data_IF_152981860304
#
_entry.id   IF_152981860304
#
_cell.length_a   1.000
_cell.length_b   1.000
_cell.length_c   1.000
_cell.angle_alpha   90.00
_cell.angle_beta   90.00
_cell.angle_gamma   90.00
#
_symmetry.space_group_name_H-M   'P 1'
#
loop_
_entity.id
_entity.type
_entity.pdbx_description
1 polymer ?
#
# COMPACT_ATOMS: atom_id res chain seq x y z
N UNK A 1 -1.65 46.05 -41.85
CA UNK A 1 -1.11 44.61 -41.71
C UNK A 1 -1.36 43.98 -40.24
N UNK A 2 -2.16 43.50 -40.07
CA UNK A 2 -3.32 42.98 -38.91
C UNK A 2 -2.57 42.10 -37.65
N UNK A 3 -2.19 42.25 -36.77
CA UNK A 3 -1.69 41.38 -36.22
C UNK A 3 -1.80 39.81 -36.16
N UNK A 4 -1.06 38.94 -35.44
CA UNK A 4 -1.14 37.75 -35.16
C UNK A 4 -0.09 37.52 -34.04
N UNK A 5 -0.85 38.24 -32.78
CA UNK A 5 -0.30 37.70 -31.65
C UNK A 5 -0.76 36.39 -31.26
N UNK A 6 0.17 35.19 -31.42
CA UNK A 6 0.08 34.05 -30.85
C UNK A 6 -0.86 33.83 -29.82
N UNK A 7 -2.15 34.13 -29.28
CA UNK A 7 -2.80 33.80 -27.72
C UNK A 7 -1.99 32.92 -27.57
N UNK A 8 -1.67 33.06 -25.77
CA UNK A 8 -1.59 31.54 -25.22
C UNK A 8 -2.60 30.79 -24.91
N UNK A 9 -1.98 29.53 -25.39
CA UNK A 9 -2.97 28.52 -25.10
C UNK A 9 -3.17 28.44 -23.80
N UNK A 10 -4.92 28.35 -23.92
CA UNK A 10 -5.44 28.14 -22.35
C UNK A 10 -5.27 27.38 -21.30
N UNK A 11 -4.51 28.16 -20.12
CA UNK A 11 -4.13 27.46 -18.91
C UNK A 11 -5.13 25.81 -19.00
N UNK A 12 -4.41 25.11 -18.55
CA UNK A 12 -4.60 23.67 -18.40
C UNK A 12 -5.77 23.86 -17.33
N UNK A 13 -7.14 23.59 -16.97
CA UNK A 13 -8.19 23.37 -15.86
C UNK A 13 -7.11 23.22 -14.70
N UNK A 14 -8.31 24.01 -13.69
CA UNK A 14 -7.48 24.29 -12.08
C UNK A 14 -7.69 22.44 -12.03
N UNK A 15 -6.84 21.94 -11.03
CA UNK A 15 -7.24 20.18 -10.91
C UNK A 15 -8.31 20.23 -9.68
N UNK A 16 -8.58 19.47 -9.85
CA UNK A 16 -10.19 19.05 -9.09
C UNK A 16 -10.10 18.91 -7.76
N UNK A 17 -9.08 18.67 -7.20
CA UNK A 17 -8.99 18.02 -5.79
C UNK A 17 -8.61 19.53 -4.94
N UNK A 18 -7.36 20.54 -5.20
CA UNK A 18 -7.25 21.75 -4.76
C UNK A 18 -7.07 22.97 -5.33
N UNK A 19 -7.52 22.90 -6.79
CA UNK A 19 -8.00 23.64 -7.91
C UNK A 19 -9.65 25.18 -7.41
N UNK A 20 -10.11 24.60 -6.21
CA UNK A 20 -11.29 25.79 -5.81
C UNK A 20 -10.53 26.81 -5.55
N UNK A 21 -9.09 27.00 -5.23
CA UNK A 21 -8.75 28.02 -4.85
C UNK A 21 -7.74 29.04 -6.55
N UNK A 22 -7.45 28.49 -7.16
CA UNK A 22 -6.89 28.58 -7.94
C UNK A 22 -7.44 29.06 -9.53
N UNK A 23 -7.15 29.85 -10.40
CA UNK A 23 -7.51 30.53 -11.79
C UNK A 23 -7.30 29.52 -12.94
N UNK A 24 -5.93 29.22 -12.59
CA UNK A 24 -5.22 28.45 -14.00
C UNK A 24 -4.78 27.07 -13.06
N UNK A 25 -4.62 25.85 -14.07
CA UNK A 25 -4.10 24.45 -13.56
C UNK A 25 -2.46 24.47 -13.82
N UNK A 26 -2.15 23.26 -12.93
CA UNK A 26 -0.52 23.37 -12.46
C UNK A 26 0.21 24.04 -13.64
N UNK A 27 1.69 24.62 -13.54
CA UNK A 27 2.14 24.42 -14.73
C UNK A 27 3.11 23.00 -15.29
N UNK A 28 3.23 22.71 -16.53
CA UNK A 28 3.56 21.06 -16.92
C UNK A 28 4.16 20.69 -15.81
N UNK A 29 5.53 21.63 -15.70
CA UNK A 29 6.75 20.48 -14.40
C UNK A 29 5.68 20.21 -12.95
N UNK A 30 5.11 21.12 -12.43
CA UNK A 30 4.50 20.79 -11.49
C UNK A 30 3.22 19.38 -11.58
N UNK A 31 2.68 18.96 -12.94
CA UNK A 31 2.14 18.48 -13.11
C UNK A 31 2.80 16.97 -13.05
N UNK A 32 4.26 16.84 -14.04
CA UNK A 32 5.11 15.81 -13.77
C UNK A 32 5.59 15.67 -12.60
N UNK A 33 5.82 16.49 -11.46
CA UNK A 33 6.52 16.17 -10.13
C UNK A 33 5.76 15.61 -9.08
N UNK A 34 4.54 15.78 -9.72
CA UNK A 34 3.19 15.83 -8.75
C UNK A 34 2.65 14.59 -8.61
N UNK A 35 2.45 13.96 -10.27
CA UNK A 35 2.39 12.72 -10.46
C UNK A 35 2.56 11.34 -9.81
N UNK A 36 1.95 10.72 -9.32
CA UNK A 36 2.63 9.33 -8.32
C UNK A 36 2.01 8.26 -9.05
N UNK A 37 0.86 8.21 -10.23
CA UNK A 37 0.58 7.19 -10.65
C UNK A 37 1.52 6.11 -11.37
N UNK A 38 2.63 6.39 -11.64
CA UNK A 38 3.65 6.08 -12.52
C UNK A 38 3.96 4.57 -11.61
N UNK A 39 3.95 5.12 -10.49
CA UNK A 39 4.42 3.97 -9.03
C UNK A 39 3.10 3.61 -8.22
N UNK A 40 2.86 4.32 -7.72
CA UNK A 40 1.46 4.09 -6.74
C UNK A 40 0.29 3.09 -7.59
N UNK A 41 0.25 3.44 -8.83
CA UNK A 41 -0.55 2.09 -9.11
C UNK A 41 -0.46 0.63 -8.55
N UNK A 42 0.72 0.67 -8.23
CA UNK A 42 0.54 -0.95 -7.22
C UNK A 42 -0.17 -0.85 -6.48
N UNK A 43 -0.79 -0.03 -5.64
CA UNK A 43 -1.71 0.21 -4.81
C UNK A 43 -3.40 -0.35 -4.92
N UNK A 44 -3.69 -0.54 -6.10
CA UNK A 44 -4.99 -0.54 -6.58
C UNK A 44 -6.08 -1.68 -6.26
N UNK A 45 -5.09 -2.81 -5.95
CA UNK A 45 -5.72 -3.90 -5.22
C UNK A 45 -6.37 -3.11 -3.78
N UNK A 46 -5.74 -2.88 -3.19
CA UNK A 46 -5.89 -2.24 -1.36
C UNK A 46 -6.72 -0.80 -1.51
N UNK A 47 -6.45 -0.15 -2.38
CA UNK A 47 -7.44 1.24 -2.91
C UNK A 47 -9.01 0.94 -3.26
N UNK A 48 -9.39 -0.48 -3.96
CA UNK A 48 -10.52 -0.97 -4.69
C UNK A 48 -10.77 -1.59 -3.28
N UNK A 49 -9.68 -2.50 -2.53
CA UNK A 49 -10.55 -3.20 -1.09
C UNK A 49 -10.99 -2.04 0.03
N UNK A 50 -10.41 -1.02 -0.08
CA UNK A 50 -10.75 -0.25 1.27
C UNK A 50 -11.92 0.36 0.49
N UNK A 51 -11.98 0.93 -0.74
CA UNK A 51 -13.06 1.65 -1.16
C UNK A 51 -14.33 0.54 -0.76
N UNK A 52 -14.29 -0.41 -1.30
CA UNK A 52 -15.66 -1.60 -0.67
C UNK A 52 -15.73 -1.69 0.59
N UNK A 53 -14.94 -1.36 1.51
CA UNK A 53 -15.48 -1.75 3.03
C UNK A 53 -15.85 -0.61 3.63
N UNK A 54 -15.22 1.07 2.68
CA UNK A 54 -15.65 2.54 3.30
C UNK A 54 -17.50 2.55 2.43
N UNK A 55 -17.51 1.60 1.18
CA UNK A 55 -18.82 1.73 0.83
C UNK A 55 -19.80 1.25 2.15
N UNK A 56 -19.54 0.07 2.01
CA UNK A 56 -20.26 -0.59 2.75
C UNK A 56 -20.48 -0.17 4.28
N UNK A 57 -19.52 0.44 4.59
CA UNK A 57 -19.61 1.23 5.93
C UNK A 57 -20.73 2.36 5.94
N UNK A 58 -20.53 3.05 4.77
CA UNK A 58 -21.61 4.22 4.32
C UNK A 58 -22.77 3.26 4.08
N UNK A 59 -23.18 2.38 3.33
CA UNK A 59 -24.57 1.75 3.73
C UNK A 59 -25.29 2.24 4.59
N UNK A 60 -24.03 0.96 5.65
CA UNK A 60 -24.82 0.49 7.21
C UNK A 60 -24.87 1.27 7.89
N UNK A 61 -24.45 2.62 8.32
CA UNK A 61 -24.83 4.31 8.26
C UNK A 61 -25.93 4.82 7.85
N UNK A 62 -26.42 4.93 6.93
CA UNK A 62 -27.45 5.02 5.94
C UNK A 62 -26.96 6.62 5.75
N UNK A 63 -25.34 6.75 5.72
CA UNK A 63 -25.03 7.70 4.66
C UNK A 63 -25.05 8.09 3.59
N UNK A 64 -24.98 6.54 2.56
CA UNK A 64 -25.03 6.43 1.48
C UNK A 64 -26.75 5.59 1.20
N UNK A 65 -27.32 5.69 0.27
CA UNK A 65 -28.59 5.10 0.10
C UNK A 65 -27.81 3.47 -0.75
N UNK A 66 -28.90 2.37 -0.26
CA UNK A 66 -28.44 1.29 -0.68
C UNK A 66 -28.02 1.16 -2.24
N UNK A 67 -28.91 1.45 -2.81
CA UNK A 67 -29.04 1.57 -4.54
C UNK A 67 -27.82 2.48 -4.93
N UNK A 68 -27.15 3.65 -4.58
CA UNK A 68 -25.73 4.04 -4.69
C UNK A 68 -24.81 3.04 -4.43
N UNK A 69 -24.90 2.12 -3.06
CA UNK A 69 -23.98 1.53 -2.93
C UNK A 69 -23.51 0.00 -3.68
N UNK A 70 -24.86 -0.43 -4.37
CA UNK A 70 -24.63 -1.41 -4.64
C UNK A 70 -23.94 -0.98 -6.11
N UNK A 71 -24.23 0.08 -6.87
CA UNK A 71 -23.57 0.68 -7.97
C UNK A 71 -21.74 0.56 -7.89
N UNK A 72 -21.88 1.34 -6.59
CA UNK A 72 -20.32 1.68 -6.66
C UNK A 72 -19.72 0.31 -5.95
N UNK A 73 -20.55 -1.18 -5.65
CA UNK A 73 -19.46 -1.83 -5.37
C UNK A 73 -19.37 -2.82 -6.62
N UNK A 74 -20.07 -2.80 -7.47
CA UNK A 74 -20.05 -3.74 -8.78
C UNK A 74 -19.16 -2.66 -9.50
N UNK A 75 -19.38 -1.65 -9.73
CA UNK A 75 -18.22 -1.04 -10.30
C UNK A 75 -16.95 -1.03 -10.23
N UNK A 76 -16.77 -0.46 -8.94
CA UNK A 76 -15.44 -1.07 -8.34
C UNK A 76 -14.64 -3.02 -8.90
N UNK A 77 -15.93 -3.98 -8.24
CA UNK A 77 -15.67 -5.21 -9.33
C UNK A 77 -15.47 -4.88 -10.82
N UNK A 78 -15.66 -4.07 -11.15
CA UNK A 78 -15.56 -3.87 -12.57
C UNK A 78 -13.78 -3.48 -13.21
N UNK A 79 -13.73 -2.08 -11.73
CA UNK A 79 -12.65 -1.66 -12.30
C UNK A 79 -11.39 -2.48 -11.97
N UNK A 80 -11.68 -3.36 -10.56
CA UNK A 80 -10.46 -4.57 -10.34
C UNK A 80 -10.47 -5.26 -11.15
N UNK A 81 -11.41 -5.85 -12.18
CA UNK A 81 -11.17 -6.81 -13.38
C UNK A 81 -10.05 -5.82 -14.40
N UNK A 82 -10.84 -5.09 -14.45
CA UNK A 82 -10.16 -3.95 -16.13
C UNK A 82 -8.81 -4.03 -15.26
N UNK A 83 -8.37 -3.68 -14.04
CA UNK A 83 -7.02 -3.63 -14.28
C UNK A 83 -5.73 -4.51 -14.00
N UNK A 84 -6.79 -5.74 -13.64
CA UNK A 84 -6.04 -6.89 -13.33
C UNK A 84 -5.68 -7.34 -14.66
N UNK A 85 -6.76 -7.08 -15.44
CA UNK A 85 -6.68 -7.72 -17.21
C UNK A 85 -5.75 -7.28 -17.92
N UNK A 86 -5.12 -5.87 -17.41
CA UNK A 86 -4.31 -4.88 -18.31
C UNK A 86 -5.47 -4.31 -19.10
N UNK A 87 -6.67 -4.13 -19.32
CA UNK A 87 -7.62 -3.17 -19.93
C UNK A 87 -7.24 -1.87 -19.62
N UNK A 88 -7.14 -1.40 -18.26
CA UNK A 88 -7.51 -0.29 -17.70
C UNK A 88 -6.36 0.70 -18.55
N UNK A 89 -6.30 1.95 -19.39
CA UNK A 89 -5.48 2.93 -19.46
C UNK A 89 -4.97 3.82 -18.45
N UNK A 90 -4.30 4.26 -18.01
CA UNK A 90 -3.98 4.46 -16.69
C UNK A 90 -3.89 5.96 -17.48
N UNK A 91 -4.06 6.94 -16.44
CA UNK A 91 -4.22 8.52 -16.96
C UNK A 91 -3.49 9.19 -16.32
N UNK A 92 -2.47 9.77 -16.78
CA UNK A 92 -1.55 11.02 -15.21
C UNK A 92 -1.94 12.05 -15.32
N UNK A 93 -3.32 12.30 -16.29
CA UNK A 93 -3.82 13.66 -15.88
C UNK A 93 -4.68 13.31 -14.67
N UNK A 94 -4.94 12.05 -14.27
CA UNK A 94 -5.69 11.68 -13.19
C UNK A 94 -4.72 11.50 -11.79
N UNK A 95 -3.37 12.01 -11.90
CA UNK A 95 -2.18 12.54 -10.58
C UNK A 95 -2.01 10.95 -10.08
N UNK A 96 -2.60 10.45 -9.46
CA UNK A 96 -2.61 9.03 -8.71
C UNK A 96 -3.27 7.57 -9.10
N UNK A 97 -3.62 6.73 -8.34
CA UNK A 97 -4.13 5.68 -8.52
C UNK A 97 -5.56 5.72 -8.49
N UNK A 98 -5.93 6.78 -7.05
CA UNK A 98 -7.11 6.38 -6.39
C UNK A 98 -7.91 7.72 -7.47
N UNK A 99 -7.57 8.86 -7.93
CA UNK A 99 -8.33 9.34 -9.19
C UNK A 99 -8.45 8.34 -10.52
N UNK A 100 -7.41 7.70 -10.24
CA UNK A 100 -7.51 6.39 -11.59
C UNK A 100 -9.09 5.77 -11.74
N UNK A 101 -8.83 5.01 -10.16
CA UNK A 101 -10.22 4.22 -9.76
C UNK A 101 -11.22 5.20 -9.74
N UNK A 102 -11.06 6.18 -9.06
CA UNK A 102 -12.91 7.09 -9.04
C UNK A 102 -12.63 7.76 -10.43
N UNK A 103 -12.50 8.08 -11.24
CA UNK A 103 -12.64 8.32 -12.25
C UNK A 103 -13.26 7.57 -13.12
N UNK A 104 -12.53 6.11 -13.41
CA UNK A 104 -13.05 4.82 -13.85
C UNK A 104 -14.30 4.49 -13.73
N UNK A 105 -14.46 4.12 -12.52
CA UNK A 105 -15.90 4.68 -11.51
C UNK A 105 -16.99 5.37 -11.85
N UNK A 106 -16.67 6.51 -11.80
CA UNK A 106 -17.50 7.63 -12.40
C UNK A 106 -18.11 7.37 -14.01
N UNK A 107 -16.75 6.80 -14.61
CA UNK A 107 -17.66 6.53 -16.33
C UNK A 107 -18.06 5.45 -16.60
N UNK A 108 -18.25 4.42 -15.48
CA UNK A 108 -18.84 3.28 -15.65
C UNK A 108 -20.72 3.57 -14.52
N UNK A 109 -20.71 4.25 -13.65
CA UNK A 109 -22.41 4.44 -12.76
C UNK A 109 -22.42 6.02 -12.79
N UNK A 110 -21.83 6.76 -13.48
CA UNK A 110 -22.34 8.66 -12.99
C UNK A 110 -21.90 8.73 -11.69
N UNK A 111 -22.95 9.75 -11.43
CA UNK A 111 -22.87 10.85 -10.68
C UNK A 111 -22.81 9.82 -9.21
N UNK A 112 -23.10 8.64 -8.29
CA UNK A 112 -23.20 8.04 -7.46
C UNK A 112 -21.39 7.73 -7.67
N UNK A 113 -20.51 7.80 -8.59
CA UNK A 113 -19.59 7.12 -7.90
C UNK A 113 -18.79 8.71 -7.23
N UNK A 114 -18.85 9.43 -7.12
CA UNK A 114 -19.10 10.98 -5.91
C UNK A 114 -19.37 10.86 -5.17
N UNK A 115 -20.12 10.01 -4.41
CA UNK A 115 -20.53 9.73 -3.61
C UNK A 115 -19.93 8.72 -2.20
N UNK A 116 -18.95 8.32 -2.41
CA UNK A 116 -18.13 7.16 -2.63
C UNK A 116 -17.06 8.40 -1.08
N UNK A 117 -16.40 9.29 -1.57
CA UNK A 117 -15.75 9.99 -1.15
C UNK A 117 -16.26 10.67 0.25
N UNK A 118 -17.10 10.52 0.55
CA UNK A 118 -18.59 11.35 1.21
C UNK A 118 -17.56 10.64 3.02
N UNK A 119 -16.93 11.26 3.76
CA UNK A 119 -16.56 11.30 5.42
C UNK A 119 -15.36 10.53 5.26
N UNK A 120 -14.21 10.79 3.97
CA UNK A 120 -13.23 10.52 3.27
C UNK A 120 -11.95 11.48 3.32
N UNK A 121 -11.16 11.13 2.98
CA UNK A 121 -9.72 11.96 2.30
C UNK A 121 -9.17 11.19 1.71
N UNK A 122 -8.31 12.02 1.12
CA UNK A 122 -6.93 11.02 0.90
C UNK A 122 -5.52 10.50 1.59
N UNK A 123 -6.05 11.33 2.37
CA UNK A 123 -4.80 11.21 3.92
C UNK A 123 -4.86 10.05 4.43
N UNK A 124 -6.08 9.82 4.92
CA UNK A 124 -6.89 8.56 5.33
C UNK A 124 -6.43 7.23 4.78
N UNK A 125 -7.20 7.66 3.18
CA UNK A 125 -7.47 6.81 2.31
C UNK A 125 -5.59 6.17 2.27
N UNK A 126 -4.52 7.01 2.01
CA UNK A 126 -3.68 6.15 1.00
C UNK A 126 -2.93 6.04 2.21
N UNK A 127 -3.15 6.45 3.51
CA UNK A 127 -2.59 5.58 4.48
C UNK A 127 -2.96 4.39 4.86
N UNK A 128 -4.22 3.62 4.64
CA UNK A 128 -5.29 2.89 4.78
C UNK A 128 -4.38 2.01 3.91
N UNK A 129 -4.07 2.14 2.34
CA UNK A 129 -3.54 1.44 1.07
C UNK A 129 -2.41 0.97 1.33
N UNK A 130 -1.47 1.95 1.98
CA UNK A 130 0.20 1.82 2.01
C UNK A 130 0.25 0.70 3.25
N UNK A 131 -0.85 0.91 4.38
CA UNK A 131 -0.62 -0.35 5.03
C UNK A 131 -0.80 -1.84 5.17
N UNK A 132 -2.31 -1.93 3.84
CA UNK A 132 -2.45 -2.98 3.64
C UNK A 132 -1.69 -4.12 2.97
N UNK A 133 -1.02 -2.61 1.77
CA UNK A 133 0.45 -2.96 0.53
C UNK A 133 1.63 -3.78 1.52
N UNK A 134 1.78 -3.19 2.76
CA UNK A 134 3.04 -2.93 3.61
C UNK A 134 3.02 -4.77 4.39
N UNK A 135 1.51 -4.85 5.11
CA UNK A 135 0.61 -6.41 5.69
C UNK A 135 1.46 -7.38 4.17
N UNK A 136 0.51 -7.10 3.50
CA UNK A 136 0.63 -8.48 2.17
C UNK A 136 2.29 -8.42 1.90
N UNK A 137 2.98 -7.16 1.47
CA UNK A 137 4.14 -7.84 1.29
C UNK A 137 4.99 -8.34 3.02
N UNK A 138 4.93 -8.11 3.62
CA UNK A 138 4.69 -8.83 4.98
C UNK A 138 4.83 -10.52 5.19
N UNK A 139 3.77 -10.84 4.45
CA UNK A 139 2.97 -11.84 4.71
C UNK A 139 3.75 -12.87 3.28
N UNK A 140 3.89 -12.18 2.23
CA UNK A 140 4.92 -13.02 0.82
C UNK A 140 6.25 -12.92 1.13
N UNK A 141 6.81 -11.82 2.16
CA UNK A 141 8.54 -12.02 2.34
C UNK A 141 8.32 -12.82 3.15
N UNK A 142 7.50 -13.25 4.53
CA UNK A 142 7.40 -14.26 5.34
C UNK A 142 7.63 -15.27 4.97
N UNK A 143 6.60 -16.03 3.78
CA UNK A 143 6.64 -17.09 3.13
C UNK A 143 7.89 -17.47 1.96
N UNK A 144 8.42 -16.43 1.90
CA UNK A 144 9.83 -16.65 0.85
C UNK A 144 10.86 -16.92 1.86
N UNK A 145 11.18 -16.42 2.95
CA UNK A 145 11.32 -16.54 3.73
C UNK A 145 11.85 -18.39 4.90
N UNK A 146 10.62 -18.20 4.70
CA UNK A 146 10.27 -19.72 5.10
C UNK A 146 10.75 -21.10 4.25
N UNK A 147 10.40 -20.26 3.27
CA UNK A 147 11.21 -21.33 1.74
C UNK A 147 12.48 -21.42 1.62
N UNK A 148 13.12 -20.54 1.95
CA UNK A 148 14.68 -20.45 2.25
C UNK A 148 15.04 -21.25 3.24
N UNK A 149 14.74 -21.41 4.47
CA UNK A 149 14.78 -22.08 5.80
C UNK A 149 14.12 -22.83 5.62
N UNK A 150 13.38 -23.86 4.61
CA UNK A 150 13.51 -24.96 4.46
C UNK A 150 14.43 -25.52 3.48
N UNK A 151 15.07 -25.14 2.38
CA UNK A 151 15.82 -25.34 1.29
C UNK A 151 17.45 -24.98 2.07
N UNK A 152 17.73 -24.25 2.97
CA UNK A 152 19.06 -24.57 3.98
C UNK A 152 18.71 -25.73 4.81
N UNK A 153 17.77 -26.06 5.62
CA UNK A 153 18.00 -27.15 6.46
C UNK A 153 17.70 -28.07 5.15
N UNK A 154 16.84 -28.18 4.30
CA UNK A 154 17.60 -29.90 3.79
C UNK A 154 18.86 -30.33 3.12
N UNK A 155 19.49 -28.87 2.84
CA UNK A 155 20.85 -29.01 2.22
C UNK A 155 21.86 -29.46 3.49
N UNK A 156 21.78 -29.17 5.07
CA UNK A 156 22.22 -28.84 6.08
C UNK A 156 21.98 -30.19 6.63
N UNK A 157 20.53 -31.05 6.17
CA UNK A 157 20.79 -32.99 6.58
C UNK A 157 21.56 -33.45 5.73
N UNK A 158 21.33 -33.16 4.65
CA UNK A 158 22.58 -34.14 3.26
C UNK A 158 24.09 -33.79 3.72
N UNK A 159 24.32 -32.78 4.33
CA UNK A 159 25.67 -32.61 4.47
C UNK A 159 25.71 -32.22 5.59
N UNK A 160 24.85 -33.05 6.59
CA UNK A 160 25.48 -33.26 8.15
C UNK A 160 27.42 -33.73 8.31
N UNK A 161 27.75 -34.63 7.74
CA UNK A 161 28.72 -35.02 8.33
C UNK A 161 30.25 -34.56 7.44
N UNK A 162 29.87 -33.35 6.24
CA UNK A 162 30.54 -33.10 5.31
C UNK A 162 31.52 -32.06 6.27
N UNK A 163 32.45 -32.56 6.43
CA UNK A 163 33.76 -31.60 7.07
C UNK A 163 34.05 -31.00 6.27
N UNK A 164 34.67 -29.05 6.47
CA UNK A 164 34.86 -28.19 6.41
C UNK A 164 36.02 -27.50 7.00
N UNK A 165 36.98 -26.58 6.75
CA UNK A 165 37.44 -25.49 7.43
C UNK A 165 36.43 -24.68 7.91
N UNK A 166 36.66 -24.30 9.57
CA UNK A 166 35.63 -23.07 10.37
C UNK A 166 36.40 -22.31 10.03
N UNK A 167 36.18 -20.98 9.05
CA UNK A 167 36.75 -19.53 9.20
C UNK A 167 36.52 -18.83 10.63
N UNK A 168 37.64 -17.89 10.90
CA UNK A 168 37.65 -16.60 11.88
C UNK A 168 39.01 -15.81 10.73
N UNK A 169 38.57 -14.65 10.56
CA UNK A 169 39.48 -14.23 9.98
C UNK A 169 40.07 -14.18 8.58
N UNK A 170 38.86 -14.65 7.89
CA UNK A 170 39.14 -15.65 6.86
C UNK A 170 40.59 -16.76 7.16
N UNK A 171 41.01 -17.18 8.76
CA UNK A 171 42.35 -18.29 8.71
C UNK A 171 41.34 -19.15 9.15
N UNK A 172 41.39 -20.30 8.94
CA UNK A 172 41.40 -21.51 9.33
C UNK A 172 41.56 -21.84 10.86
N UNK A 173 40.10 -22.24 11.48
CA UNK A 173 40.41 -22.36 12.87
C UNK A 173 39.74 -23.76 13.31
N UNK A 174 38.74 -23.63 13.77
CA UNK A 174 38.78 -25.54 13.74
C UNK A 174 37.64 -25.93 12.97
N UNK A 175 37.85 -27.25 12.43
CA UNK A 175 37.01 -27.79 11.56
C UNK A 175 35.60 -27.70 12.01
N UNK A 176 34.62 -27.94 10.77
CA UNK A 176 33.09 -27.58 11.01
C UNK A 176 32.41 -28.67 9.91
N UNK A 177 30.96 -28.54 10.62
CA UNK A 177 30.68 -29.05 9.00
C UNK A 177 29.66 -28.50 8.03
N UNK A 178 29.65 -28.49 7.06
CA UNK A 178 28.25 -27.54 5.91
C UNK A 178 27.07 -27.66 6.25
N UNK A 179 26.62 -28.61 7.16
CA UNK A 179 25.46 -28.74 7.86
C UNK A 179 25.32 -27.49 8.79
N UNK A 180 26.66 -27.43 9.75
CA UNK A 180 26.74 -26.93 10.99
C UNK A 180 26.68 -25.20 10.41
N UNK A 181 27.59 -25.23 9.17
CA UNK A 181 27.21 -23.67 8.75
C UNK A 181 26.07 -22.90 8.01
N UNK A 182 25.73 -23.83 7.51
CA UNK A 182 24.15 -23.54 6.54
C UNK A 182 23.40 -23.36 7.65
N UNK A 183 23.17 -24.08 8.48
CA UNK A 183 22.26 -23.66 9.55
C UNK A 183 22.48 -22.33 10.74
N UNK A 184 23.59 -22.02 10.58
CA UNK A 184 23.94 -20.67 11.49
C UNK A 184 23.38 -19.34 10.63
N UNK A 185 23.04 -19.93 8.77
CA UNK A 185 21.79 -18.76 8.19
C UNK A 185 20.20 -19.00 8.50
N UNK A 186 20.33 -20.44 9.08
CA UNK A 186 18.74 -20.65 8.87
C UNK A 186 18.10 -20.09 10.24
N UNK A 187 19.05 -20.01 11.37
CA UNK A 187 19.54 -18.75 13.01
C UNK A 187 18.85 -17.48 12.14
N UNK A 188 20.17 -16.83 11.53
CA UNK A 188 19.62 -15.46 11.18
C UNK A 188 18.23 -15.08 10.29
N UNK A 189 17.84 -16.14 9.55
CA UNK A 189 16.52 -15.69 8.92
C UNK A 189 15.78 -15.88 9.46
N UNK A 190 15.79 -17.33 10.87
CA UNK A 190 14.46 -17.36 11.73
C UNK A 190 14.15 -15.60 12.54
N UNK A 191 15.01 -15.13 13.00
CA UNK A 191 15.35 -13.85 13.93
C UNK A 191 14.73 -12.68 12.75
N UNK A 192 15.08 -12.51 11.49
CA UNK A 192 14.15 -11.84 10.51
C UNK A 192 12.64 -11.68 10.30
N UNK A 193 12.44 -13.25 10.03
CA UNK A 193 10.81 -13.61 10.68
C UNK A 193 10.17 -13.36 11.84
N UNK A 194 11.12 -12.87 12.59
CA UNK A 194 10.55 -12.88 13.97
C UNK A 194 10.18 -11.06 13.84
N UNK A 195 10.94 -10.43 13.55
CA UNK A 195 11.27 -8.91 13.27
C UNK A 195 10.02 -8.50 12.43
N UNK A 196 9.70 -9.33 11.13
CA UNK A 196 8.80 -9.16 10.29
C UNK A 196 7.19 -9.37 10.99
N UNK A 197 7.26 -10.54 11.76
CA UNK A 197 5.75 -11.16 12.47
C UNK A 197 5.51 -9.88 13.16
N UNK A 198 6.54 -9.45 14.20
CA UNK A 198 6.16 -8.21 15.32
C UNK A 198 5.68 -6.64 14.53
N UNK A 199 6.23 -6.57 13.33
CA UNK A 199 6.47 -5.33 12.58
C UNK A 199 4.88 -5.42 12.11
N UNK A 200 4.46 -6.77 11.80
CA UNK A 200 3.07 -6.82 11.12
C UNK A 200 2.15 -6.97 12.19
N UNK A 201 2.34 -6.89 12.93
CA UNK A 201 1.25 -7.24 14.27
C UNK A 201 1.35 -5.04 14.84
N UNK A 202 2.46 -4.73 14.81
CA UNK A 202 2.23 -2.99 15.15
C UNK A 202 1.70 -2.20 14.02
N UNK A 203 1.99 -2.53 12.63
CA UNK A 203 0.86 -2.39 11.49
C UNK A 203 -0.01 -2.10 11.20
N UNK A 204 -1.23 -3.06 12.39
CA UNK A 204 -2.55 -3.84 11.76
C UNK A 204 -3.74 -3.20 12.52
N UNK A 205 -3.46 -1.70 12.55
CA UNK A 205 -4.18 -0.90 13.53
C UNK A 205 -4.95 0.19 11.89
N UNK A 206 -6.19 0.35 11.73
CA UNK A 206 -6.85 0.89 10.58
C UNK A 206 -6.52 2.32 10.95
N UNK A 207 -6.10 2.99 9.70
CA UNK A 207 -5.96 4.68 9.89
C UNK A 207 -7.60 5.50 9.08
N UNK A 208 -8.41 4.24 8.35
CA UNK A 208 -9.72 5.04 7.54
C UNK A 208 -10.83 5.52 8.66
N UNK A 209 -10.74 6.56 8.32
CA UNK A 209 -11.91 7.13 8.95
C UNK A 209 -11.33 8.06 10.03
N UNK A 210 -10.04 8.27 10.30
CA UNK A 210 -9.52 9.83 10.80
C UNK A 210 -9.77 11.28 9.22
N UNK A 211 -10.02 10.54 7.99
CA UNK A 211 -10.12 12.12 7.14
C UNK A 211 -9.12 12.55 6.96
N UNK A 212 -9.06 13.99 6.73
CA UNK A 212 -7.98 14.68 6.41
C UNK A 212 -7.02 14.76 7.77
N UNK A 213 -7.70 15.45 8.94
CA UNK A 213 -6.47 14.90 9.93
C UNK A 213 -7.27 14.98 11.71
N UNK A 214 -8.66 15.39 11.19
CA UNK A 214 -9.18 15.63 12.98
C UNK A 214 -10.24 14.54 13.02
N UNK A 215 -10.70 13.29 12.24
CA UNK A 215 -11.65 12.88 11.98
C UNK A 215 -12.69 13.71 11.00
N UNK A 216 -13.96 12.62 10.92
CA UNK A 216 -15.44 13.45 10.15
C UNK A 216 -16.14 13.76 11.27
N UNK A 217 -17.07 14.76 10.66
CA UNK A 217 -18.33 14.88 11.34
C UNK A 217 -19.40 13.77 10.78
N UNK A 218 -19.56 13.04 9.80
CA UNK A 218 -20.20 12.06 9.67
C UNK A 218 -20.66 10.53 10.93
N UNK A 219 -21.32 10.05 11.75
CA UNK A 219 -21.22 9.17 12.47
C UNK A 219 -21.14 7.75 12.02
N UNK A 220 -19.56 7.96 10.73
CA UNK A 220 -19.00 6.35 10.65
C UNK A 220 -18.77 5.61 11.74
N UNK A 221 -18.93 4.39 11.50
CA UNK A 221 -18.55 3.37 12.32
C UNK A 221 -16.87 3.12 11.83
N UNK A 222 -15.91 3.34 12.70
CA UNK A 222 -14.68 2.31 12.43
C UNK A 222 -14.25 1.41 12.72
N UNK A 223 -14.59 0.78 13.49
CA UNK A 223 -14.88 -1.06 13.89
C UNK A 223 -14.79 -1.36 12.70
N UNK A 224 -16.12 -1.09 11.86
CA UNK A 224 -16.41 -2.06 10.78
C UNK A 224 -15.45 -2.02 9.60
N UNK A 225 -15.48 -1.02 9.72
CA UNK A 225 -14.12 -0.76 8.23
C UNK A 225 -13.10 -1.59 8.60
N UNK A 226 -12.44 -1.14 9.88
CA UNK A 226 -11.43 -2.53 10.65
C UNK A 226 -11.77 -3.72 10.12
N UNK A 227 -12.52 -4.25 10.72
CA UNK A 227 -12.96 -5.45 10.35
C UNK A 227 -13.23 -6.34 9.19
N UNK A 228 -13.74 -5.78 8.33
CA UNK A 228 -13.64 -5.81 6.58
C UNK A 228 -12.20 -5.66 6.59
N UNK A 229 -11.04 -5.23 6.53
CA UNK A 229 -9.68 -5.30 6.48
C UNK A 229 -9.06 -5.70 6.65
N UNK A 230 -9.21 -6.62 7.90
CA UNK A 230 -8.23 -7.14 8.95
C UNK A 230 -8.13 -7.13 9.53
N UNK A 231 -7.80 -5.26 10.37
CA UNK A 231 -7.49 -4.41 11.12
C UNK A 231 -7.63 -5.11 12.46
N UNK A 232 -6.56 -5.16 13.18
CA UNK A 232 -7.10 -5.28 14.65
C UNK A 232 -8.43 -4.82 15.60
N UNK A 233 -7.64 -2.76 15.13
CA UNK A 233 -8.94 -2.23 15.82
C UNK A 233 -8.55 -0.93 14.92
N UNK A 234 -9.26 0.30 14.88
CA UNK A 234 -8.95 1.98 14.33
C UNK A 234 -7.41 2.11 15.01
N UNK A 235 -6.78 2.78 14.76
CA UNK A 235 -5.99 3.95 15.27
C UNK A 235 -6.42 4.58 16.38
N UNK A 236 -5.71 5.10 17.05
CA UNK A 236 -6.33 5.81 18.50
C UNK A 236 -6.68 7.41 18.35
N UNK A 237 -5.67 7.93 17.13
CA UNK A 237 -5.55 9.06 17.23
C UNK A 237 -5.67 9.55 15.25
N UNK A 238 -6.42 10.59 15.36
CA UNK A 238 -6.42 10.86 13.90
C UNK A 238 -5.16 11.74 12.66
N UNK A 239 -4.74 12.69 14.14
CA UNK A 239 -3.33 13.16 13.55
C UNK A 239 -2.24 12.31 13.56
N UNK A 240 -2.35 11.46 14.19
CA UNK A 240 -1.11 10.14 14.03
C UNK A 240 -1.35 9.19 13.02
N UNK A 241 -2.94 9.05 12.70
CA UNK A 241 -3.36 8.01 11.53
C UNK A 241 -2.74 8.31 10.07
N UNK A 242 -2.69 9.63 10.14
CA UNK A 242 -2.53 10.02 8.90
C UNK A 242 -1.07 10.22 8.49
N UNK A 243 -0.31 11.08 9.10
CA UNK A 243 0.81 11.25 9.51
C UNK A 243 1.86 10.22 9.68
N UNK A 244 1.84 9.28 10.48
CA UNK A 244 2.06 7.75 10.57
C UNK A 244 2.96 7.54 9.71
N UNK A 245 4.35 7.16 9.55
CA UNK A 245 5.01 6.01 8.91
C UNK A 245 5.65 5.12 9.41
N UNK A 246 5.89 4.58 10.49
CA UNK A 246 6.45 4.31 11.49
C UNK A 246 6.55 3.00 10.85
N UNK A 247 5.28 1.86 10.56
CA UNK A 247 5.46 0.72 9.93
C UNK A 247 5.87 0.64 8.47
N UNK A 248 6.46 1.51 7.75
CA UNK A 248 7.04 1.37 6.38
C UNK A 248 8.57 1.71 6.95
N UNK A 249 9.30 2.18 7.97
CA UNK A 249 10.45 2.63 8.76
C UNK A 249 11.26 1.27 8.96
N UNK A 250 9.97 0.75 9.71
CA UNK A 250 10.43 -0.72 10.34
C UNK A 250 9.97 -1.83 9.68
N UNK A 251 9.57 -1.84 8.36
CA UNK A 251 9.56 -2.81 7.57
C UNK A 251 10.91 -2.58 6.71
N UNK A 252 11.38 -1.29 6.47
CA UNK A 252 12.51 -1.12 5.47
C UNK A 252 13.73 -1.50 6.36
N UNK A 253 13.69 -1.39 7.93
CA UNK A 253 14.58 -1.57 8.57
C UNK A 253 15.15 -2.94 8.80
N UNK A 254 13.82 -3.95 9.19
CA UNK A 254 13.77 -5.16 8.91
C UNK A 254 14.34 -5.89 7.29
N UNK A 255 13.75 -5.38 6.52
CA UNK A 255 14.65 -5.77 5.24
C UNK A 255 16.36 -5.28 5.07
N UNK A 256 16.68 -4.37 5.13
CA UNK A 256 18.59 -3.89 5.14
C UNK A 256 19.02 -4.86 6.57
N UNK A 257 18.36 -5.62 7.69
CA UNK A 257 18.42 -6.27 8.28
C UNK A 257 18.92 -7.79 7.28
N UNK A 258 17.93 -8.29 6.97
CA UNK A 258 17.70 -9.22 5.91
C UNK A 258 18.58 -9.16 5.14
N UNK A 259 18.61 -7.92 4.59
CA UNK A 259 19.70 -8.26 3.32
C UNK A 259 21.15 -8.07 3.87
N UNK A 260 21.54 -7.87 5.00
CA UNK A 260 22.88 -7.65 5.62
C UNK A 260 23.32 -9.47 5.93
N UNK A 261 22.07 -10.31 6.52
CA UNK A 261 22.40 -11.46 6.11
C UNK A 261 22.13 -12.02 4.64
N UNK A 262 21.71 -12.12 3.83
CA UNK A 262 21.71 -12.64 2.93
C UNK A 262 23.02 -12.37 1.89
N UNK A 263 23.50 -11.02 2.28
CA UNK A 263 24.84 -10.72 1.47
C UNK A 263 25.95 -11.35 1.90
N UNK A 264 25.96 -12.31 3.25
CA UNK A 264 26.97 -12.98 4.01
C UNK A 264 26.88 -14.72 3.63
N UNK A 265 25.63 -15.15 2.71
CA UNK A 265 25.48 -15.96 2.93
C UNK A 265 26.08 -16.63 1.41
#
# INVERSE_FOLDING_TARGET
MTEDARRPSAAPPASPIWGGRFQAGPAALMEQINASIDFDRRLYVQDIAASKAHCGMLVAQGILAEADGDAILSGLDTVLAEISDGRLTFRRSLEDIHMNVEGRLAELIGEAAGRLHTARSRNDQVATDLRLWVRDAIDDLDMALKGLQAALIDQAERHADAVMPGFTHLQTAQPVTLGHHLLAYVEMLGRDRSRLKDARARLNECPLGAAALAGTAFPIDREMTAAALGFDRPMANSLDAVSDRDFALEFLAAGAILATHLSRL
#
